data_IF_811623347649
#
_entry.id   IF_811623347649
#
_cell.length_a   1.000
_cell.length_b   1.000
_cell.length_c   1.000
_cell.angle_alpha   90.00
_cell.angle_beta   90.00
_cell.angle_gamma   90.00
#
_symmetry.space_group_name_H-M   'P 1'
#
loop_
_entity.id
_entity.type
_entity.pdbx_description
1 polymer ?
#
# COMPACT_ATOMS: atom_id res chain seq x y z
N UNK A 1 8.82 26.30 -50.99
CA UNK A 1 8.91 26.85 -50.50
C UNK A 1 8.16 25.94 -49.36
N UNK A 2 8.81 25.13 -48.47
CA UNK A 2 8.77 23.94 -47.81
C UNK A 2 8.61 24.37 -46.18
N UNK A 3 7.45 24.82 -45.63
CA UNK A 3 7.27 25.29 -44.29
C UNK A 3 7.53 24.37 -43.05
N UNK A 4 8.47 24.52 -42.10
CA UNK A 4 8.38 23.29 -41.16
C UNK A 4 7.55 23.48 -40.54
N UNK A 5 7.29 22.08 -40.12
CA UNK A 5 6.33 21.57 -38.92
C UNK A 5 7.34 21.70 -37.57
N UNK A 6 6.76 22.59 -37.35
CA UNK A 6 7.44 22.50 -36.07
C UNK A 6 6.51 21.64 -34.81
N UNK A 7 7.28 20.32 -34.41
CA UNK A 7 6.81 19.50 -33.44
C UNK A 7 6.88 19.81 -32.14
N UNK A 8 5.76 20.58 -32.07
CA UNK A 8 5.49 21.05 -30.22
C UNK A 8 5.70 19.37 -29.85
N UNK A 9 6.83 19.64 -28.79
CA UNK A 9 7.01 19.06 -27.46
C UNK A 9 6.02 18.90 -26.67
N UNK A 10 5.22 18.26 -26.39
CA UNK A 10 3.67 18.10 -25.34
C UNK A 10 4.93 17.93 -23.81
N UNK A 11 4.80 19.02 -23.45
CA UNK A 11 5.25 19.64 -21.91
C UNK A 11 4.20 19.00 -21.41
N UNK A 12 5.29 17.75 -20.21
CA UNK A 12 4.21 16.95 -19.45
C UNK A 12 4.00 17.88 -18.56
N UNK A 13 3.00 18.27 -17.81
CA UNK A 13 2.70 19.66 -17.21
C UNK A 13 2.22 18.86 -15.59
N UNK A 14 2.00 17.25 -15.29
CA UNK A 14 2.25 16.97 -14.48
C UNK A 14 3.43 17.53 -13.04
N UNK A 15 3.80 17.12 -11.73
CA UNK A 15 5.09 17.04 -10.77
C UNK A 15 5.17 15.97 -11.38
N UNK A 16 6.92 15.89 -10.95
CA UNK A 16 7.34 14.78 -10.31
C UNK A 16 8.26 14.72 -8.95
N UNK A 17 7.78 13.99 -8.06
CA UNK A 17 8.18 13.98 -6.46
C UNK A 17 9.14 12.79 -6.35
N UNK A 18 10.18 13.35 -5.35
CA UNK A 18 11.00 12.01 -5.40
C UNK A 18 11.15 11.57 -4.14
N UNK A 19 11.41 10.91 -3.58
CA UNK A 19 11.82 10.30 -2.07
C UNK A 19 12.97 9.28 -2.11
N UNK A 20 13.96 9.64 -1.58
CA UNK A 20 14.87 8.36 -1.67
C UNK A 20 15.57 8.23 0.20
N UNK A 21 15.24 7.57 0.65
CA UNK A 21 15.63 6.83 1.62
C UNK A 21 16.51 5.73 2.19
N UNK A 22 17.48 6.04 3.14
CA UNK A 22 18.75 4.98 3.53
C UNK A 22 18.39 4.47 4.94
N UNK A 23 18.36 3.13 5.22
CA UNK A 23 18.60 2.75 7.17
C UNK A 23 19.49 2.38 7.13
N UNK A 24 20.40 2.42 7.99
CA UNK A 24 21.39 1.70 8.66
C UNK A 24 21.29 0.95 9.87
N UNK A 25 21.38 -0.08 10.80
CA UNK A 25 21.47 -0.42 11.82
C UNK A 25 23.08 -0.13 12.75
N UNK A 26 23.18 0.84 13.87
CA UNK A 26 24.55 0.60 14.67
C UNK A 26 24.66 0.29 15.95
N UNK A 27 25.53 -0.01 16.73
CA UNK A 27 24.96 -0.33 18.10
C UNK A 27 24.27 0.60 19.06
N UNK A 28 23.81 1.99 18.39
CA UNK A 28 22.55 2.58 18.83
C UNK A 28 21.14 2.18 18.30
N UNK A 29 21.18 1.58 17.17
CA UNK A 29 19.62 1.13 16.78
C UNK A 29 19.84 1.11 15.23
N UNK A 30 18.44 0.97 15.05
CA UNK A 30 18.54 1.53 13.33
C UNK A 30 17.99 2.87 13.50
N UNK A 31 19.22 3.51 12.18
CA UNK A 31 18.44 5.27 12.13
C UNK A 31 18.44 5.07 10.54
N UNK A 32 17.42 6.36 10.04
CA UNK A 32 17.65 7.35 8.88
C UNK A 32 19.14 7.69 8.47
N UNK A 33 19.48 7.07 7.68
CA UNK A 33 21.28 7.90 7.28
C UNK A 33 21.17 8.63 5.84
N UNK A 34 20.38 8.52 5.27
CA UNK A 34 19.74 9.45 4.17
C UNK A 34 18.81 9.80 3.94
N UNK A 35 18.69 10.73 3.88
CA UNK A 35 16.85 11.38 3.21
C UNK A 35 17.13 12.42 1.88
N UNK A 36 16.43 12.07 0.75
CA UNK A 36 16.48 12.90 -0.27
C UNK A 36 14.76 13.15 -0.60
N UNK A 37 14.38 14.70 -0.44
CA UNK A 37 13.17 14.74 -0.41
C UNK A 37 12.98 15.73 -2.16
N UNK A 38 12.15 15.48 -2.79
CA UNK A 38 11.92 16.67 -3.74
C UNK A 38 10.00 16.96 -3.57
N UNK A 39 9.59 17.80 -3.22
CA UNK A 39 8.06 18.08 -3.35
C UNK A 39 7.28 17.49 -4.42
N UNK A 40 6.00 16.58 -4.48
CA UNK A 40 5.15 17.08 -3.21
C UNK A 40 5.44 16.07 -1.98
N UNK A 41 6.53 15.20 -2.20
CA UNK A 41 6.96 14.51 -0.92
C UNK A 41 7.55 14.61 -0.74
N UNK A 42 7.22 14.37 1.03
CA UNK A 42 7.93 14.65 2.31
C UNK A 42 8.22 13.61 3.00
N UNK A 43 8.83 13.54 4.29
CA UNK A 43 9.05 12.92 5.40
C UNK A 43 8.75 13.64 6.85
N UNK A 44 8.19 13.04 7.45
CA UNK A 44 8.13 13.38 9.09
C UNK A 44 9.97 13.27 9.82
N UNK A 45 10.15 13.78 10.99
CA UNK A 45 11.24 13.10 11.73
C UNK A 45 11.37 11.83 12.03
N UNK A 46 11.97 10.91 11.91
CA UNK A 46 12.15 10.13 12.62
C UNK A 46 12.03 9.26 14.15
N UNK A 47 11.20 8.83 14.72
CA UNK A 47 10.49 8.61 15.93
C UNK A 47 10.73 7.20 16.29
N UNK A 48 11.13 6.57 17.71
CA UNK A 48 11.42 5.72 18.22
C UNK A 48 10.16 4.88 19.52
N UNK A 49 9.19 4.76 19.10
CA UNK A 49 8.00 4.19 19.61
C UNK A 49 8.23 2.94 20.72
N UNK A 50 9.23 2.17 19.97
CA UNK A 50 9.33 1.03 20.87
C UNK A 50 10.69 0.51 21.15
N UNK A 51 11.83 2.14 21.30
CA UNK A 51 13.48 1.64 21.08
C UNK A 51 13.74 1.80 20.31
N UNK A 52 15.36 1.77 20.36
CA UNK A 52 15.80 2.37 19.27
C UNK A 52 16.12 1.44 18.23
N UNK A 53 15.28 -0.24 18.39
CA UNK A 53 15.78 -1.03 17.40
C UNK A 53 15.20 -1.05 15.91
N UNK A 54 14.03 -0.56 16.19
CA UNK A 54 12.83 -0.20 15.26
C UNK A 54 12.46 1.59 14.91
N UNK A 55 13.08 2.03 13.44
CA UNK A 55 12.84 3.19 13.53
C UNK A 55 11.42 3.60 12.70
N UNK A 56 10.55 4.33 13.26
CA UNK A 56 9.22 4.58 12.31
C UNK A 56 9.48 5.92 11.79
N UNK A 57 9.25 5.80 10.34
CA UNK A 57 8.78 6.87 9.84
C UNK A 57 7.39 7.33 8.89
N UNK A 58 7.04 8.33 9.03
CA UNK A 58 5.87 9.14 8.36
C UNK A 58 6.32 9.80 6.83
N UNK A 59 5.99 9.09 6.00
CA UNK A 59 5.64 9.97 4.48
C UNK A 59 4.49 10.85 4.49
N UNK A 60 4.40 11.54 3.44
CA UNK A 60 3.69 12.80 2.75
C UNK A 60 3.58 12.95 1.76
N UNK A 61 2.74 13.15 1.36
CA UNK A 61 2.12 14.02 0.20
C UNK A 61 1.31 15.60 0.07
N UNK A 62 2.30 16.41 -0.09
CA UNK A 62 1.78 18.05 0.54
C UNK A 62 1.28 18.78 -0.64
N UNK A 63 0.69 18.09 -1.61
CA UNK A 63 -0.27 18.72 -2.79
C UNK A 63 -1.96 18.26 -2.41
N UNK A 64 -2.21 17.36 -1.05
CA UNK A 64 -3.14 16.95 -0.78
C UNK A 64 -3.56 15.80 -2.18
N UNK A 65 -3.25 15.06 -2.76
CA UNK A 65 -3.20 14.85 -4.08
C UNK A 65 -2.98 14.55 -5.50
N UNK A 66 -3.07 13.21 -5.96
CA UNK A 66 -2.27 13.34 -6.98
C UNK A 66 -3.40 13.38 -8.06
N UNK A 67 -2.33 14.12 -9.66
CA UNK A 67 -3.34 14.27 -10.47
C UNK A 67 -2.87 13.59 -12.34
N UNK A 68 -3.61 13.66 -12.78
CA UNK A 68 -3.14 13.08 -14.01
C UNK A 68 -1.80 13.67 -15.11
N UNK A 69 -1.08 12.52 -14.97
CA UNK A 69 0.25 13.19 -15.28
C UNK A 69 1.81 13.39 -14.20
N UNK A 70 0.94 13.44 -12.91
CA UNK A 70 1.52 13.12 -12.21
C UNK A 70 3.01 11.88 -11.67
N UNK A 71 4.14 12.29 -11.65
CA UNK A 71 4.79 11.28 -10.95
C UNK A 71 5.47 11.29 -9.95
N UNK A 72 5.34 10.31 -9.07
CA UNK A 72 6.24 9.94 -7.86
C UNK A 72 6.92 9.04 -7.98
N UNK A 73 8.15 9.22 -7.43
CA UNK A 73 9.28 7.98 -7.28
C UNK A 73 9.82 7.82 -5.64
N UNK A 74 9.63 6.45 -5.17
CA UNK A 74 10.26 6.21 -3.52
C UNK A 74 11.39 5.59 -4.15
N UNK A 75 12.63 5.40 -3.26
CA UNK A 75 13.74 4.74 -3.52
C UNK A 75 13.83 4.20 -2.09
N UNK A 76 13.56 2.98 -1.23
CA UNK A 76 14.03 2.78 -0.22
C UNK A 76 15.09 1.83 0.44
N UNK A 77 15.92 1.81 0.57
CA UNK A 77 17.26 0.94 1.00
C UNK A 77 17.33 0.42 2.72
N UNK A 78 17.49 -0.64 2.90
CA UNK A 78 17.78 -1.09 4.87
C UNK A 78 18.94 -1.86 4.41
N UNK A 79 19.83 -1.00 5.16
CA UNK A 79 21.15 -1.83 5.16
C UNK A 79 21.47 -3.19 6.18
N UNK A 80 21.97 -4.13 6.32
CA UNK A 80 22.06 -4.93 6.97
C UNK A 80 21.24 -4.70 8.53
N UNK A 81 20.56 -5.68 9.04
CA UNK A 81 19.97 -5.42 9.98
C UNK A 81 19.04 -5.06 10.85
N UNK A 82 19.00 -3.56 9.79
CA UNK A 82 18.06 -2.44 10.00
C UNK A 82 16.42 -2.71 10.24
N UNK A 83 15.54 -2.61 10.95
CA UNK A 83 14.35 -2.30 11.38
C UNK A 83 13.71 -1.57 11.21
N UNK A 84 12.68 -1.15 9.88
CA UNK A 84 11.74 -0.05 9.84
C UNK A 84 10.47 -0.22 9.83
N UNK A 85 9.28 0.32 9.99
CA UNK A 85 8.42 0.77 9.56
C UNK A 85 7.94 2.32 9.03
N UNK A 86 7.61 1.85 8.00
CA UNK A 86 7.41 3.24 7.24
C UNK A 86 5.72 3.10 6.67
N UNK A 87 4.98 4.50 7.35
CA UNK A 87 3.55 4.36 6.91
C UNK A 87 3.54 5.98 6.18
N UNK A 88 2.01 6.46 6.01
CA UNK A 88 1.61 7.71 5.29
C UNK A 88 0.87 8.40 6.91
N UNK A 89 1.18 9.84 6.18
CA UNK A 89 0.16 10.54 7.46
C UNK A 89 -0.89 10.52 7.34
N UNK A 90 -1.71 10.17 5.81
CA UNK A 90 -3.24 10.21 5.70
C UNK A 90 -3.26 9.69 4.37
N UNK A 91 -4.94 9.36 4.21
CA UNK A 91 -5.18 9.21 2.82
C UNK A 91 -5.01 9.23 1.65
N UNK A 92 -3.91 8.44 0.68
CA UNK A 92 -3.48 9.21 -0.93
C UNK A 92 -4.89 9.45 -1.48
N UNK A 93 -4.80 10.40 -2.22
CA UNK A 93 -5.94 10.67 -3.44
C UNK A 93 -5.67 10.72 -4.40
N UNK A 94 -6.44 10.28 -5.61
CA UNK A 94 -6.00 10.15 -6.90
C UNK A 94 -7.61 10.50 -7.33
N UNK A 95 -7.41 11.93 -7.78
CA UNK A 95 -8.16 12.60 -8.43
C UNK A 95 -8.54 12.63 -10.07
N UNK A 96 -9.70 12.74 -10.38
CA UNK A 96 -9.85 12.26 -12.11
C UNK A 96 -9.18 13.12 -13.06
N UNK A 97 -8.46 12.19 -13.70
CA UNK A 97 -8.15 12.40 -14.95
C UNK A 97 -8.75 13.55 -16.21
N UNK A 98 -7.49 14.37 -16.46
CA UNK A 98 -7.72 14.84 -18.09
C UNK A 98 -6.90 13.98 -19.05
N UNK A 99 -6.89 12.96 -19.00
CA UNK A 99 -6.66 12.03 -19.80
C UNK A 99 -5.56 11.35 -19.50
N UNK A 100 -4.28 11.91 -18.73
CA UNK A 100 -2.84 11.52 -18.70
C UNK A 100 -2.98 10.13 -17.22
N UNK A 101 -2.11 9.68 -17.46
CA UNK A 101 -1.85 8.54 -16.03
C UNK A 101 -1.40 9.14 -15.36
N UNK A 102 -1.52 9.17 -14.04
CA UNK A 102 -0.60 9.62 -13.29
C UNK A 102 0.10 8.51 -12.47
N UNK A 103 1.17 8.12 -11.89
CA UNK A 103 2.03 7.29 -11.96
C UNK A 103 3.26 7.26 -10.54
N UNK A 104 3.03 6.41 -9.91
CA UNK A 104 3.75 6.29 -8.84
C UNK A 104 4.79 4.97 -8.54
N UNK A 105 6.03 5.16 -8.70
CA UNK A 105 7.33 4.08 -8.33
C UNK A 105 7.35 3.60 -7.45
N UNK A 106 7.49 2.80 -6.49
CA UNK A 106 8.35 2.82 -5.28
C UNK A 106 9.33 1.29 -5.91
N UNK A 107 10.81 1.30 -5.28
CA UNK A 107 11.54 0.61 -5.47
C UNK A 107 12.28 0.59 -3.79
N UNK A 108 12.38 -0.97 -3.86
CA UNK A 108 12.49 -1.51 -1.84
C UNK A 108 13.70 -2.20 -2.12
N UNK A 109 15.22 -1.70 -1.75
CA UNK A 109 15.62 -2.95 -1.29
C UNK A 109 15.86 -3.39 -0.01
N UNK A 110 15.74 -4.69 0.79
CA UNK A 110 16.24 -5.03 1.74
C UNK A 110 17.33 -6.12 1.93
N UNK A 111 18.07 -5.39 2.75
CA UNK A 111 19.35 -6.06 3.04
C UNK A 111 19.53 -7.20 3.96
N UNK A 112 20.78 -8.42 3.82
CA UNK A 112 20.40 -9.60 4.80
C UNK A 112 20.12 -8.94 6.12
N UNK A 113 18.94 -9.94 6.73
CA UNK A 113 18.60 -9.64 7.94
C UNK A 113 17.85 -8.70 8.51
N UNK A 114 17.47 -7.81 7.17
CA UNK A 114 16.79 -6.74 7.58
C UNK A 114 15.41 -6.89 7.57
N UNK A 115 14.29 -6.01 8.02
CA UNK A 115 13.01 -5.80 8.07
C UNK A 115 12.53 -4.83 7.56
N UNK A 116 11.55 -4.73 6.56
CA UNK A 116 10.78 -3.19 6.14
C UNK A 116 9.13 -3.62 6.96
N UNK A 117 8.30 -2.83 6.80
CA UNK A 117 7.25 -2.86 7.23
C UNK A 117 6.58 -1.67 6.61
N UNK A 118 5.89 -1.95 5.10
CA UNK A 118 5.32 -0.94 4.65
C UNK A 118 3.94 -0.81 4.50
N UNK A 119 3.44 -0.22 5.55
CA UNK A 119 1.82 0.27 5.78
C UNK A 119 1.39 1.51 5.87
N UNK A 120 1.05 1.52 4.75
CA UNK A 120 0.90 2.90 4.49
C UNK A 120 -0.91 3.00 4.63
N UNK A 121 -1.38 4.46 4.62
CA UNK A 121 -2.51 4.74 4.75
C UNK A 121 -3.33 4.23 3.19
N UNK A 122 -4.76 3.91 2.97
CA UNK A 122 -5.28 3.89 2.34
C UNK A 122 -5.18 4.69 1.18
N UNK A 123 -5.52 4.40 -0.25
CA UNK A 123 -5.67 5.09 -1.82
C UNK A 123 -6.99 4.93 -1.91
N UNK A 124 -7.43 6.46 -1.86
CA UNK A 124 -8.83 6.55 -2.92
C UNK A 124 -8.78 7.15 -3.85
N UNK A 125 -9.26 6.06 -5.05
CA UNK A 125 -9.35 6.35 -6.24
C UNK A 125 -10.80 6.90 -6.49
N UNK A 126 -10.80 8.13 -6.85
CA UNK A 126 -11.91 9.23 -7.42
C UNK A 126 -12.33 8.26 -8.82
N UNK A 127 -13.56 8.47 -9.11
CA UNK A 127 -14.27 8.73 -10.55
C UNK A 127 -13.54 9.35 -11.14
N UNK A 128 -12.94 8.84 -12.51
CA UNK A 128 -12.00 9.48 -13.88
C UNK A 128 -10.79 9.68 -13.75
N UNK A 129 -10.55 8.91 -12.66
CA UNK A 129 -8.96 8.83 -12.44
C UNK A 129 -7.97 7.46 -13.58
N UNK A 130 -7.11 8.01 -13.94
CA UNK A 130 -6.49 7.42 -14.78
C UNK A 130 -4.86 7.39 -13.63
N UNK A 131 -4.93 5.81 -13.32
CA UNK A 131 -3.35 5.80 -11.95
C UNK A 131 -2.82 4.37 -12.38
N UNK A 132 -1.48 4.47 -11.81
CA UNK A 132 -1.24 3.30 -12.21
C UNK A 132 0.06 3.50 -11.19
N UNK A 133 0.56 2.30 -10.54
CA UNK A 133 1.66 1.79 -9.14
C UNK A 133 1.76 0.77 -9.79
N UNK A 134 3.51 0.50 -9.77
CA UNK A 134 4.38 0.08 -9.41
C UNK A 134 4.98 -0.36 -8.20
N UNK A 135 5.28 -1.35 -7.81
CA UNK A 135 6.27 -1.80 -6.38
C UNK A 135 6.79 -2.58 -6.39
N UNK A 136 8.50 -2.74 -6.58
CA UNK A 136 9.27 -3.48 -6.57
C UNK A 136 9.87 -3.85 -5.15
N UNK A 137 10.39 -4.95 -4.57
CA UNK A 137 10.73 -5.38 -3.65
C UNK A 137 12.09 -6.11 -3.90
N UNK A 138 13.07 -5.93 -3.90
CA UNK A 138 14.78 -6.70 -3.77
C UNK A 138 14.79 -7.30 -2.19
N UNK A 139 14.77 -8.52 -1.92
CA UNK A 139 14.73 -9.60 -0.43
C UNK A 139 16.18 -9.77 -0.80
N UNK A 140 17.28 -9.55 -0.02
CA UNK A 140 18.48 -10.55 0.07
C UNK A 140 17.93 -11.53 1.01
N UNK A 141 19.19 -12.13 1.50
CA UNK A 141 18.70 -13.69 2.16
C UNK A 141 18.28 -13.45 3.47
N UNK A 142 17.61 -13.99 4.61
CA UNK A 142 16.57 -13.74 5.79
C UNK A 142 16.44 -12.53 5.82
N UNK A 143 16.14 -11.92 4.81
CA UNK A 143 15.71 -10.28 4.32
C UNK A 143 14.19 -10.34 5.01
N UNK A 144 13.13 -9.35 5.39
CA UNK A 144 11.98 -9.79 5.74
C UNK A 144 11.11 -8.38 5.16
N UNK A 145 10.10 -8.61 4.65
CA UNK A 145 9.17 -7.56 4.05
C UNK A 145 7.63 -8.00 4.33
N UNK A 146 6.80 -7.03 5.32
CA UNK A 146 5.71 -6.97 5.54
C UNK A 146 5.29 -5.80 4.64
N UNK A 147 3.80 -6.07 4.15
CA UNK A 147 3.16 -5.27 3.39
C UNK A 147 2.12 -4.44 2.67
N UNK A 148 1.44 -4.20 2.82
CA UNK A 148 -0.26 -3.97 2.73
C UNK A 148 -0.44 -2.72 1.57
N UNK A 149 -1.53 -2.57 0.97
CA UNK A 149 -2.40 -1.99 0.30
C UNK A 149 -3.53 -1.65 0.17
N UNK A 150 -4.35 -0.81 0.35
CA UNK A 150 -5.99 -0.47 0.57
C UNK A 150 -6.22 0.62 -0.35
N UNK A 151 -7.44 0.26 -1.06
CA UNK A 151 -7.51 0.76 -2.02
C UNK A 151 -8.96 0.79 -1.84
N UNK A 152 -9.24 2.08 -2.00
CA UNK A 152 -11.25 2.13 -2.56
C UNK A 152 -11.32 3.21 -3.96
N UNK A 153 -12.45 2.53 -4.80
CA UNK A 153 -12.98 2.91 -5.83
C UNK A 153 -13.99 3.90 -5.32
N UNK A 154 -13.63 4.90 -5.30
CA UNK A 154 -14.65 6.36 -5.45
C UNK A 154 -14.99 6.80 -4.17
N UNK A 155 -15.49 8.00 -4.01
CA UNK A 155 -15.80 8.43 -3.05
C UNK A 155 -16.68 8.08 -1.99
N UNK A 156 -17.22 7.02 -1.70
CA UNK A 156 -18.24 6.20 -1.76
C UNK A 156 -19.43 7.01 -0.37
N UNK A 157 -18.14 7.45 0.29
CA UNK A 157 -19.14 8.28 1.49
C UNK A 157 -19.72 9.96 0.81
N UNK A 158 -19.82 9.91 -0.73
CA UNK A 158 -20.07 11.12 -1.31
C UNK A 158 -21.36 10.72 -1.85
N UNK A 159 -21.41 9.45 -2.59
CA UNK A 159 -22.34 8.35 -3.51
C UNK A 159 -21.42 8.39 -4.52
N UNK A 160 -20.16 8.49 -4.27
CA UNK A 160 -19.22 8.55 -5.97
C UNK A 160 -19.09 6.85 -6.35
N UNK A 161 -19.03 6.27 -7.15
CA UNK A 161 -18.81 5.15 -7.85
C UNK A 161 -18.23 5.41 -8.94
N UNK A 162 -16.74 4.06 -8.97
CA UNK A 162 -15.96 4.46 -9.68
C UNK A 162 -16.38 3.94 -11.37
N UNK A 163 -16.95 4.64 -12.20
CA UNK A 163 -18.01 4.62 -12.89
C UNK A 163 -16.84 4.79 -14.54
N UNK A 164 -15.63 5.43 -14.66
CA UNK A 164 -14.50 5.91 -15.48
C UNK A 164 -13.30 5.84 -14.94
N UNK A 165 -12.41 5.57 -15.72
CA UNK A 165 -10.78 5.59 -15.37
C UNK A 165 -10.24 4.58 -15.50
N UNK A 166 -9.05 4.50 -14.80
CA UNK A 166 -8.05 3.02 -14.87
C UNK A 166 -7.32 3.12 -13.11
N UNK A 167 -7.60 1.97 -12.62
CA UNK A 167 -6.80 1.70 -11.09
C UNK A 167 -6.04 0.24 -11.91
N UNK A 168 -4.17 0.71 -11.71
CA UNK A 168 -3.71 -0.41 -11.77
C UNK A 168 -2.82 -0.65 -10.93
N UNK A 169 -2.67 -1.40 -9.86
CA UNK A 169 -1.46 -1.47 -9.29
C UNK A 169 -0.74 -2.97 -9.59
N UNK A 170 1.02 -3.21 -9.03
CA UNK A 170 1.20 -4.22 -9.24
C UNK A 170 2.78 -4.10 -8.24
N UNK A 171 2.50 -5.11 -7.51
CA UNK A 171 3.65 -5.90 -6.34
C UNK A 171 4.28 -6.52 -6.30
N UNK A 172 5.45 -6.27 -6.57
CA UNK A 172 6.87 -7.99 -6.81
C UNK A 172 7.86 -7.88 -5.59
N UNK A 173 7.75 -9.26 -5.82
CA UNK A 173 8.80 -9.50 -4.24
C UNK A 173 9.81 -10.37 -5.25
N UNK A 174 11.28 -9.75 -5.55
CA UNK A 174 12.01 -10.23 -5.60
C UNK A 174 13.54 -11.13 -4.64
N UNK A 175 13.57 -12.29 -5.15
CA UNK A 175 15.00 -12.64 -4.60
C UNK A 175 15.75 -13.82 -5.03
N UNK A 176 17.01 -13.13 -5.10
CA UNK A 176 18.52 -13.66 -5.90
C UNK A 176 17.79 -13.56 -7.46
N UNK A 177 17.07 -12.70 -7.74
CA UNK A 177 16.91 -12.24 -9.22
C UNK A 177 15.77 -13.18 -10.02
N UNK A 178 15.10 -13.80 -8.86
CA UNK A 178 14.04 -14.61 -9.26
C UNK A 178 12.39 -14.22 -8.82
N UNK A 179 11.61 -13.99 -9.33
CA UNK A 179 10.45 -13.53 -8.35
C UNK A 179 9.74 -14.42 -7.46
N UNK A 180 9.74 -14.26 -6.15
CA UNK A 180 9.04 -15.19 -5.24
C UNK A 180 8.04 -14.49 -4.94
N UNK A 181 7.14 -13.72 -5.35
CA UNK A 181 5.59 -13.41 -5.28
C UNK A 181 5.37 -12.33 -6.32
N UNK A 182 4.29 -12.08 -6.85
CA UNK A 182 3.94 -11.19 -8.15
C UNK A 182 2.24 -10.78 -7.80
N UNK A 183 1.62 -9.65 -7.54
CA UNK A 183 0.35 -9.33 -7.49
C UNK A 183 -0.02 -8.23 -8.21
N UNK A 184 -0.39 -8.42 -9.72
CA UNK A 184 -1.03 -7.83 -10.57
C UNK A 184 -2.58 -7.30 -9.86
N UNK A 185 -2.86 -6.13 -10.26
CA UNK A 185 -4.22 -6.12 -10.09
C UNK A 185 -4.45 -4.58 -10.96
N UNK A 186 -6.06 -5.11 -11.58
CA UNK A 186 -6.41 -3.83 -12.49
C UNK A 186 -8.18 -3.91 -12.15
N UNK A 187 -8.13 -2.35 -12.31
CA UNK A 187 -9.60 -2.14 -12.52
C UNK A 187 -10.22 -1.43 -13.22
N UNK A 188 -11.15 -1.27 -14.38
CA UNK A 188 -11.22 -0.33 -15.58
C UNK A 188 -13.27 0.19 -14.69
N UNK A 189 -12.62 1.70 -14.44
CA UNK A 189 -14.16 2.16 -14.11
C UNK A 189 -15.10 1.92 -15.46
N UNK A 190 -16.40 1.42 -14.59
CA UNK A 190 -17.85 1.04 -15.54
C UNK A 190 -17.30 -0.26 -16.20
N UNK A 191 -16.84 -1.28 -15.96
CA UNK A 191 -16.65 -2.72 -16.39
C UNK A 191 -17.54 -3.67 -15.26
N UNK A 192 -17.49 -4.75 -15.82
CA UNK A 192 -18.32 -5.64 -15.62
C UNK A 192 -17.52 -6.61 -14.29
N UNK A 193 -16.37 -6.33 -14.27
CA UNK A 193 -15.27 -6.39 -13.02
C UNK A 193 -16.17 -5.73 -11.41
N UNK A 194 -16.58 -4.45 -11.73
CA UNK A 194 -17.22 -4.05 -9.99
C UNK A 194 -17.89 -4.91 -9.73
N UNK A 195 -18.86 -5.10 -10.50
CA UNK A 195 -20.59 -5.82 -10.21
C UNK A 195 -20.18 -7.29 -10.27
N UNK A 196 -19.76 -8.35 -11.17
CA UNK A 196 -19.65 -9.41 -11.24
C UNK A 196 -18.96 -9.86 -9.89
N UNK A 197 -19.84 -11.13 -9.34
CA UNK A 197 -19.06 -11.98 -8.16
C UNK A 197 -17.70 -12.95 -8.42
N UNK A 198 -17.25 -12.90 -9.30
CA UNK A 198 -15.90 -13.75 -9.51
C UNK A 198 -15.10 -12.40 -9.87
N UNK A 199 -15.48 -10.98 -10.11
CA UNK A 199 -14.84 -9.56 -9.53
C UNK A 199 -15.02 -9.13 -8.01
N UNK A 200 -15.45 -7.61 -8.19
CA UNK A 200 -15.21 -7.18 -6.79
C UNK A 200 -17.18 -6.95 -5.60
N UNK A 201 -17.83 -8.02 -7.00
CA UNK A 201 -19.28 -7.97 -6.14
C UNK A 201 -19.61 -7.14 -5.86
N UNK A 202 -19.24 -5.42 -6.27
CA UNK A 202 -20.10 -4.13 -5.61
C UNK A 202 -19.38 -3.60 -4.38
N UNK A 203 -18.19 -4.27 -4.32
CA UNK A 203 -17.79 -4.23 -3.18
C UNK A 203 -16.23 -2.68 -3.59
N UNK A 204 -16.73 -1.48 -3.08
CA UNK A 204 -15.31 -0.44 -3.26
C UNK A 204 -14.06 -0.39 -2.70
N UNK A 205 -13.73 -1.16 -1.91
CA UNK A 205 -12.71 -1.39 -1.14
C UNK A 205 -12.25 -3.19 -1.65
N UNK A 206 -10.92 -2.51 -1.99
CA UNK A 206 -9.53 -4.06 -1.72
C UNK A 206 -8.75 -3.87 -0.78
N UNK A 207 -8.21 -5.14 -0.38
CA UNK A 207 -6.78 -5.23 0.42
C UNK A 207 -6.30 -5.96 0.35
N UNK A 208 -5.42 -5.79 0.28
CA UNK A 208 -3.55 -7.05 0.15
C UNK A 208 -2.92 -6.31 1.41
N UNK A 209 -2.75 -7.59 2.33
CA UNK A 209 -1.78 -7.65 3.55
C UNK A 209 -0.80 -8.99 2.91
N UNK A 210 0.53 -8.52 2.60
CA UNK A 210 1.72 -9.48 1.99
C UNK A 210 2.48 -9.85 3.33
N UNK A 211 2.91 -10.99 3.64
CA UNK A 211 4.51 -11.09 4.56
C UNK A 211 5.13 -12.67 3.60
N UNK A 212 6.18 -11.29 3.11
CA UNK A 212 7.23 -12.39 2.38
C UNK A 212 8.74 -12.25 2.27
N UNK A 213 9.39 -13.23 2.37
CA UNK A 213 10.90 -13.87 2.59
C UNK A 213 11.03 -14.81 4.02
N UNK A 214 9.87 -14.93 4.78
CA UNK A 214 10.02 -16.40 5.70
C UNK A 214 8.67 -16.94 5.55
N UNK A 215 8.88 -18.29 5.67
CA UNK A 215 7.76 -19.37 5.38
C UNK A 215 6.92 -19.00 6.90
N UNK A 216 5.74 -19.53 6.67
CA UNK A 216 4.40 -19.54 7.67
C UNK A 216 4.38 -20.73 8.06
N UNK A 217 4.18 -21.00 9.06
CA UNK A 217 3.02 -22.49 9.13
C UNK A 217 1.65 -23.08 9.05
N UNK A 218 0.92 -23.40 9.00
CA UNK A 218 -0.34 -23.28 8.62
C UNK A 218 -0.98 -22.69 9.82
N UNK A 219 -0.62 -23.02 10.86
CA UNK A 219 -1.30 -22.67 12.40
C UNK A 219 -1.46 -21.01 12.26
N UNK A 220 -0.38 -20.37 11.59
CA UNK A 220 -0.50 -18.35 11.57
C UNK A 220 -1.45 -18.27 10.59
N UNK A 221 -1.59 -19.31 9.67
CA UNK A 221 -2.27 -19.05 8.34
C UNK A 221 -3.70 -18.72 9.52
N UNK A 222 -4.13 -19.75 9.68
CA UNK A 222 -5.46 -20.11 10.03
C UNK A 222 -5.45 -19.18 10.78
N UNK A 223 -4.67 -19.24 12.15
CA UNK A 223 -5.09 -17.90 13.45
C UNK A 223 -5.34 -16.35 12.48
N UNK A 224 -4.46 -16.46 11.30
CA UNK A 224 -4.71 -15.11 10.69
C UNK A 224 -6.14 -14.73 9.69
N UNK A 225 -6.88 -15.76 9.37
CA UNK A 225 -8.14 -16.20 8.84
C UNK A 225 -9.11 -15.88 10.36
N UNK A 226 -9.15 -16.20 11.18
CA UNK A 226 -10.01 -16.58 12.80
C UNK A 226 -9.60 -15.14 13.08
N UNK A 227 -9.04 -14.24 13.04
CA UNK A 227 -9.00 -12.92 13.94
C UNK A 227 -9.59 -11.84 12.55
N UNK A 228 -10.19 -12.45 11.82
CA UNK A 228 -11.19 -11.95 10.89
C UNK A 228 -13.05 -11.80 11.89
N UNK A 229 -13.20 -10.64 11.96
CA UNK A 229 -14.79 -10.56 12.65
C UNK A 229 -15.71 -9.91 11.94
N UNK A 230 -16.75 -10.06 11.12
CA UNK A 230 -17.63 -9.22 10.47
C UNK A 230 -18.16 -8.43 11.45
N UNK A 231 -18.45 -6.65 10.77
CA UNK A 231 -19.39 -6.10 12.08
C UNK A 231 -19.12 -5.45 12.99
N UNK A 232 -17.76 -5.89 13.27
CA UNK A 232 -17.55 -4.98 14.43
C UNK A 232 -17.19 -3.72 14.17
N UNK A 233 -17.07 -3.05 13.29
CA UNK A 233 -16.96 -1.81 12.65
C UNK A 233 -18.49 -0.64 12.93
N UNK A 234 -19.24 -1.11 13.83
CA UNK A 234 -20.26 -0.43 13.73
C UNK A 234 -19.98 0.85 15.02
N UNK A 235 -19.85 1.35 14.38
CA UNK A 235 -19.01 2.99 15.26
C UNK A 235 -19.37 4.25 13.74
N UNK A 236 -19.88 5.05 14.15
CA UNK A 236 -20.55 6.24 13.48
C UNK A 236 -21.47 5.83 12.06
N UNK A 237 -22.46 5.42 12.05
CA UNK A 237 -23.54 5.47 11.20
C UNK A 237 -23.66 6.53 10.32
N UNK A 238 -23.31 7.83 10.70
CA UNK A 238 -24.10 8.85 10.52
C UNK A 238 -23.15 9.93 9.15
N UNK A 239 -22.16 9.11 8.48
CA UNK A 239 -21.43 9.50 7.07
C UNK A 239 -21.53 8.63 6.22
N UNK A 240 -21.51 7.21 6.56
CA UNK A 240 -22.01 6.24 4.89
C UNK A 240 -23.29 6.10 4.56
N UNK A 241 -23.67 5.72 3.35
CA UNK A 241 -24.58 5.11 3.14
C UNK A 241 -24.53 3.92 3.88
N UNK A 242 -25.76 3.40 4.52
CA UNK A 242 -25.73 2.28 4.87
C UNK A 242 -25.88 1.11 3.84
N UNK A 243 -25.43 0.08 3.87
CA UNK A 243 -25.04 -0.96 2.88
C UNK A 243 -26.75 -1.31 3.27
N UNK A 244 -27.08 -1.15 1.92
CA UNK A 244 -28.56 -1.71 1.57
C UNK A 244 -28.27 -3.67 2.24
N UNK A 245 -29.89 -3.52 2.46
CA UNK A 245 -30.43 -5.35 2.79
C UNK A 245 -29.42 -6.12 1.70
N UNK A 246 -29.48 -5.47 0.44
CA UNK A 246 -28.46 -6.59 -0.22
C UNK A 246 -27.25 -6.25 -1.08
N UNK A 247 -26.61 -5.78 0.42
CA UNK A 247 -25.21 -5.16 -0.02
C UNK A 247 -24.30 -6.59 0.24
N UNK A 248 -23.22 -6.98 -0.55
CA UNK A 248 -22.42 -8.40 -0.45
C UNK A 248 -21.37 -8.32 0.78
N UNK A 249 -21.69 -9.15 1.94
CA UNK A 249 -21.05 -9.49 2.60
C UNK A 249 -19.45 -9.23 1.96
N UNK A 250 -18.66 -8.36 3.23
CA UNK A 250 -17.00 -8.50 3.14
C UNK A 250 -16.52 -9.78 2.73
N UNK A 251 -15.68 -10.10 1.95
CA UNK A 251 -14.99 -11.36 1.84
C UNK A 251 -13.26 -10.95 2.43
N UNK A 252 -13.05 -11.76 3.15
CA UNK A 252 -11.52 -11.99 3.22
C UNK A 252 -10.83 -13.53 2.66
N UNK A 253 -9.75 -13.83 2.91
CA UNK A 253 -8.96 -14.71 2.04
C UNK A 253 -7.67 -14.43 2.78
N UNK A 254 -6.98 -16.18 3.10
CA UNK A 254 -5.81 -15.94 3.85
C UNK A 254 -5.10 -16.74 3.20
N UNK A 255 -3.93 -17.04 2.12
CA UNK A 255 -3.14 -18.22 1.58
C UNK A 255 -1.46 -18.13 2.22
N UNK A 256 -1.53 -19.39 2.47
CA UNK A 256 -0.04 -20.07 2.54
C UNK A 256 0.88 -19.41 1.06
N UNK A 257 2.09 -18.75 1.15
CA UNK A 257 2.90 -18.51 0.01
C UNK A 257 3.98 -19.60 0.27
N UNK A 258 4.93 -20.12 -0.89
CA UNK A 258 5.95 -21.09 -0.48
C UNK A 258 7.08 -19.68 0.92
N UNK A 259 7.31 -18.76 0.38
CA UNK A 259 8.31 -17.54 1.56
C UNK A 259 7.51 -16.63 2.02
N UNK A 260 6.31 -17.34 2.50
CA UNK A 260 5.21 -16.21 3.62
C UNK A 260 3.80 -16.36 3.65
N UNK A 261 3.16 -15.67 3.63
CA UNK A 261 1.95 -15.21 3.89
C UNK A 261 0.79 -14.23 2.83
N UNK A 262 -0.37 -14.37 2.33
CA UNK A 262 -1.34 -13.20 1.57
C UNK A 262 -2.29 -13.16 2.32
N UNK A 263 -2.74 -12.23 2.84
CA UNK A 263 -4.51 -12.16 3.36
C UNK A 263 -4.85 -10.65 1.99
N UNK A 264 -6.38 -10.96 1.81
CA UNK A 264 -6.75 -10.53 0.41
C UNK A 264 -8.32 -10.38 1.54
N UNK A 265 -8.97 -8.93 0.87
CA UNK A 265 -10.04 -8.17 1.79
C UNK A 265 -10.27 -7.67 0.52
N UNK A 266 -11.99 -7.66 0.31
CA UNK A 266 -13.27 -7.11 -0.59
C UNK A 266 -14.17 -6.76 0.33
N UNK A 267 -14.73 -5.69 0.45
CA UNK A 267 -15.76 -5.51 0.56
C UNK A 267 -16.15 -3.87 0.91
N UNK A 268 -16.72 -3.09 1.87
CA UNK A 268 -17.02 -1.50 2.18
C UNK A 268 -16.18 -0.78 2.75
N UNK A 269 -15.57 -1.16 3.39
CA UNK A 269 -14.55 -0.38 4.36
C UNK A 269 -13.34 -0.58 4.65
N UNK A 270 -12.57 0.36 4.38
CA UNK A 270 -11.17 0.80 4.79
C UNK A 270 -11.10 0.21 5.77
N UNK A 271 -11.46 0.93 7.09
CA UNK A 271 -11.41 0.73 8.76
C UNK A 271 -11.53 -0.52 8.87
N UNK A 272 -12.42 -1.55 8.29
CA UNK A 272 -12.65 -2.85 8.87
C UNK A 272 -11.40 -3.64 8.19
N UNK A 273 -10.93 -3.97 6.90
CA UNK A 273 -9.67 -3.80 6.28
C UNK A 273 -8.33 -3.71 7.12
N UNK A 274 -8.51 -2.52 7.88
CA UNK A 274 -7.13 -2.11 8.40
C UNK A 274 -7.02 -2.64 9.45
N UNK A 275 -8.74 -2.68 10.50
CA UNK A 275 -8.54 -3.23 11.40
C UNK A 275 -8.06 -5.14 11.88
N UNK A 276 -8.62 -5.54 10.66
CA UNK A 276 -7.92 -7.14 10.46
C UNK A 276 -6.42 -7.28 10.17
N UNK A 277 -5.95 -6.42 9.03
CA UNK A 277 -4.80 -6.49 8.60
C UNK A 277 -4.27 -6.21 9.61
N UNK A 278 -4.24 -5.29 11.04
CA UNK A 278 -3.51 -4.65 12.02
C UNK A 278 -3.32 -5.69 12.83
N UNK A 279 -4.12 -6.32 12.92
CA UNK A 279 -4.13 -7.54 13.75
C UNK A 279 -3.27 -9.33 13.60
N UNK A 280 -3.33 -9.12 12.02
CA UNK A 280 -2.68 -10.07 11.60
C UNK A 280 -1.41 -9.74 11.50
N UNK A 281 -0.80 -8.51 11.38
CA UNK A 281 0.44 -7.63 11.17
C UNK A 281 0.91 -8.07 13.04
N UNK A 282 0.18 -7.72 14.30
CA UNK A 282 0.49 -7.94 15.03
C UNK A 282 1.04 -9.51 15.42
N UNK A 283 -0.45 -10.58 15.20
CA UNK A 283 -0.05 -11.67 15.18
C UNK A 283 1.68 -12.41 14.38
N UNK A 284 1.98 -11.59 13.21
CA UNK A 284 3.00 -12.07 12.60
C UNK A 284 4.31 -11.27 13.18
N UNK A 285 4.35 -10.20 14.07
CA UNK A 285 5.64 -9.54 14.57
C UNK A 285 5.33 -10.28 15.95
N UNK A 286 4.66 -10.62 16.47
CA UNK A 286 4.82 -11.38 17.47
C UNK A 286 5.95 -12.98 17.72
N UNK A 287 5.33 -13.99 16.54
CA UNK A 287 5.69 -14.88 15.87
C UNK A 287 6.75 -14.94 15.21
N UNK A 288 6.89 -13.84 14.22
CA UNK A 288 8.26 -13.77 13.36
C UNK A 288 9.60 -13.00 13.92
N UNK A 289 9.04 -11.66 14.65
CA UNK A 289 10.12 -10.88 14.84
C UNK A 289 10.26 -10.61 17.12
N UNK A 290 9.30 -11.80 17.12
CA UNK A 290 9.19 -11.90 18.85
C UNK A 290 8.98 -10.53 19.48
N UNK A 291 8.22 -9.55 18.90
CA UNK A 291 8.25 -8.35 19.29
C UNK A 291 6.53 -8.24 19.51
N UNK A 292 5.51 -7.19 20.07
CA UNK A 292 4.80 -6.93 20.04
C UNK A 292 4.49 -5.76 19.01
N UNK A 293 3.07 -5.93 18.49
CA UNK A 293 2.32 -4.87 17.77
C UNK A 293 2.69 -3.45 18.20
N UNK A 294 3.49 -2.65 17.90
CA UNK A 294 3.45 -1.02 18.25
C UNK A 294 2.48 -0.20 16.81
N UNK A 295 1.44 0.17 17.30
CA UNK A 295 0.80 1.03 15.93
C UNK A 295 1.33 2.49 16.11
N UNK A 296 1.54 2.86 14.62
CA UNK A 296 2.19 4.41 14.41
C UNK A 296 1.07 5.14 14.56
N UNK A 297 1.57 6.07 15.42
CA UNK A 297 0.68 7.37 16.41
C UNK A 297 0.10 8.07 14.83
N UNK A 298 0.03 7.72 13.91
CA UNK A 298 -1.26 8.48 12.61
C UNK A 298 -1.77 7.49 12.14
N UNK A 299 -2.13 6.69 12.89
CA UNK A 299 -3.66 5.95 12.84
C UNK A 299 -4.82 6.14 13.21
#
# INVERSE_FOLDING_TARGET
MTHPTTLTQATTTGWHGSLQLEFARDPRGTHLTRSFVQAPLKVQRPFYPEGDEVCHLVTLHTAGGVVGGDRLSLDVTLHPQAHTLITTAAAGKVYRSNGQTAQQTVQIRVAESACLEWLPQETIVFDGAQYQQDVRIDLAENALWLGWELTRLGRTARGEQFLSGMWRSRTQVWQNDQPIWIDPQRVEGGSEMLTSLHGLAGCPVIGSFAVVGRSLSPEIVEKARSLWQPGTGAINRASSPLPTPHSPLPQIGVTRLTSGMLCRYRGHSTLEARRWFTQVWHLVRSELLNRPGCNPRVW
#
